data_IF_104723941207
#
_entry.id   IF_104723941207
#
_cell.length_a   1.000
_cell.length_b   1.000
_cell.length_c   1.000
_cell.angle_alpha   90.00
_cell.angle_beta   90.00
_cell.angle_gamma   90.00
#
_symmetry.space_group_name_H-M   'P 1'
#
loop_
_entity.id
_entity.type
_entity.pdbx_description
1 polymer ?
#
# COMPACT_ATOMS: atom_id res chain seq x y z
N UNK A 1 -30.29 12.76 0.38
CA UNK A 1 -29.13 13.08 0.68
C UNK A 1 -28.74 12.19 1.64
N UNK A 2 -27.76 10.87 1.50
CA UNK A 2 -27.45 9.58 2.26
C UNK A 2 -27.10 9.92 3.60
N UNK A 3 -26.94 9.45 4.65
CA UNK A 3 -26.42 9.44 6.40
C UNK A 3 -25.77 8.20 6.21
N UNK A 4 -25.24 7.85 7.67
CA UNK A 4 -24.73 6.76 7.87
C UNK A 4 -25.02 6.92 9.90
N UNK A 5 -25.68 5.82 10.32
CA UNK A 5 -25.56 5.58 11.87
C UNK A 5 -24.34 4.60 12.02
N UNK A 6 -23.89 5.40 12.83
CA UNK A 6 -22.51 4.21 13.82
C UNK A 6 -22.95 4.45 14.67
N UNK A 7 -22.88 2.82 15.39
CA UNK A 7 -23.21 2.86 16.89
C UNK A 7 -22.60 1.24 16.63
N UNK A 8 -21.76 1.28 18.25
CA UNK A 8 -21.67 0.22 19.13
C UNK A 8 -22.43 -0.71 19.44
N UNK A 9 -22.51 -2.11 19.11
CA UNK A 9 -23.67 -2.86 19.62
C UNK A 9 -22.54 -3.53 21.10
N UNK A 10 -24.20 -3.83 22.18
CA UNK A 10 -23.83 -4.16 23.86
C UNK A 10 -22.32 -5.30 23.42
N UNK A 11 -22.25 -5.75 22.41
CA UNK A 11 -21.32 -6.96 22.62
C UNK A 11 -20.21 -6.17 22.16
N UNK A 12 -20.09 -4.81 21.67
CA UNK A 12 -18.88 -4.29 21.27
C UNK A 12 -18.54 -4.10 20.37
N UNK A 13 -19.28 -4.68 19.12
CA UNK A 13 -18.87 -4.66 18.12
C UNK A 13 -19.63 -3.24 17.19
N UNK A 14 -18.72 -2.36 16.64
CA UNK A 14 -18.94 -1.24 16.01
C UNK A 14 -19.93 -1.57 14.26
N UNK A 15 -20.73 -0.96 14.07
CA UNK A 15 -21.58 -1.08 13.14
C UNK A 15 -21.82 0.25 12.18
N UNK A 16 -22.28 0.04 10.88
CA UNK A 16 -22.33 0.96 10.15
C UNK A 16 -23.66 1.21 9.03
N UNK A 17 -25.03 1.72 9.50
CA UNK A 17 -26.03 1.58 8.55
C UNK A 17 -26.53 2.84 7.67
N UNK A 18 -26.47 2.65 6.29
CA UNK A 18 -26.74 3.70 5.78
C UNK A 18 -28.41 4.05 5.49
N UNK A 19 -28.87 5.06 5.84
CA UNK A 19 -30.05 5.27 5.95
C UNK A 19 -30.27 6.64 4.83
N UNK A 20 -31.31 6.74 3.95
CA UNK A 20 -31.85 7.63 2.96
C UNK A 20 -32.24 9.46 3.45
N UNK A 21 -32.65 9.32 4.64
CA UNK A 21 -32.58 10.79 5.22
C UNK A 21 -32.26 11.07 6.56
N UNK A 22 -32.54 12.11 7.03
CA UNK A 22 -32.35 12.23 8.43
C UNK A 22 -33.02 11.87 9.26
N UNK A 23 -34.37 12.01 9.60
CA UNK A 23 -35.91 11.61 10.09
C UNK A 23 -35.33 10.03 9.99
N UNK A 24 -35.10 8.99 9.16
CA UNK A 24 -34.92 7.82 9.30
C UNK A 24 -33.76 7.04 10.07
N UNK A 25 -32.56 8.19 10.10
CA UNK A 25 -31.56 7.92 10.87
C UNK A 25 -32.20 8.43 12.47
N UNK A 26 -32.96 9.06 12.62
CA UNK A 26 -33.34 9.60 13.93
C UNK A 26 -34.04 8.77 14.60
N UNK A 27 -35.17 7.55 14.04
CA UNK A 27 -36.39 6.98 13.97
C UNK A 27 -35.12 5.55 14.63
N UNK A 28 -34.03 5.11 13.65
CA UNK A 28 -33.28 4.37 13.75
C UNK A 28 -32.34 4.40 15.23
N UNK A 29 -31.70 5.81 15.67
CA UNK A 29 -31.57 6.08 16.49
C UNK A 29 -32.18 5.52 18.19
N UNK A 30 -33.32 6.14 17.88
CA UNK A 30 -34.40 6.19 18.85
C UNK A 30 -34.53 4.54 19.11
N UNK A 31 -34.89 3.78 18.13
CA UNK A 31 -34.75 2.13 17.91
C UNK A 31 -33.90 1.57 18.88
N UNK A 32 -32.44 1.93 18.24
CA UNK A 32 -31.27 1.32 18.83
C UNK A 32 -31.38 1.91 20.45
N UNK A 33 -31.40 2.98 21.09
CA UNK A 33 -31.22 2.87 22.39
C UNK A 33 -32.34 2.77 23.38
N UNK A 34 -33.99 2.26 22.45
CA UNK A 34 -35.13 2.41 23.25
C UNK A 34 -35.16 0.57 23.33
N UNK A 35 -35.32 0.48 22.19
CA UNK A 35 -35.23 -1.20 22.18
C UNK A 35 -33.88 -2.07 22.69
N UNK A 36 -32.54 -1.63 21.88
CA UNK A 36 -31.20 -2.10 21.81
C UNK A 36 -30.60 -1.81 22.86
N UNK A 37 -31.03 -0.68 23.56
CA UNK A 37 -29.61 -0.70 25.03
C UNK A 37 -28.76 0.12 24.57
N UNK A 38 -28.40 0.71 23.28
CA UNK A 38 -27.19 1.22 22.81
C UNK A 38 -26.70 2.50 22.95
N UNK A 39 -25.78 2.85 23.46
CA UNK A 39 -25.81 4.13 24.40
C UNK A 39 -25.02 5.27 23.37
N UNK A 40 -23.81 4.78 22.87
CA UNK A 40 -22.81 5.41 21.66
C UNK A 40 -23.52 5.77 20.35
N UNK A 41 -24.22 6.32 19.96
CA UNK A 41 -24.76 5.91 18.69
C UNK A 41 -24.23 7.43 17.98
N UNK A 42 -23.79 7.52 16.65
CA UNK A 42 -23.42 8.70 15.58
C UNK A 42 -24.45 8.98 14.48
N UNK A 43 -24.78 10.13 14.08
CA UNK A 43 -25.25 10.16 12.87
C UNK A 43 -24.24 11.24 12.33
N UNK A 44 -23.58 10.53 10.82
CA UNK A 44 -22.86 11.12 9.48
C UNK A 44 -23.53 12.00 8.35
N UNK A 45 -23.43 12.46 7.96
CA UNK A 45 -24.01 12.70 6.33
C UNK A 45 -23.06 12.08 5.62
N UNK A 46 -23.05 11.79 4.47
CA UNK A 46 -22.38 11.48 3.57
C UNK A 46 -21.64 12.93 2.46
N UNK A 47 -20.55 12.36 2.77
CA UNK A 47 -19.52 13.74 1.47
C UNK A 47 -19.25 13.75 0.51
N UNK A 48 -19.59 13.25 -0.92
CA UNK A 48 -18.43 13.05 -1.82
C UNK A 48 -17.53 13.66 -1.97
N UNK A 49 -16.49 12.80 -2.19
CA UNK A 49 -15.01 13.27 -1.70
C UNK A 49 -14.37 12.75 -3.50
N UNK A 50 -14.04 13.69 -4.18
CA UNK A 50 -13.56 13.32 -5.82
C UNK A 50 -11.89 13.42 -5.40
N UNK A 51 -11.16 12.32 -6.26
CA UNK A 51 -9.58 12.27 -6.15
C UNK A 51 -9.08 12.50 -7.42
N UNK A 52 -8.46 13.37 -7.54
CA UNK A 52 -7.74 13.71 -8.67
C UNK A 52 -6.39 13.32 -8.87
N UNK A 53 -6.49 12.85 -9.94
CA UNK A 53 -4.47 11.97 -10.39
C UNK A 53 -3.47 13.44 -11.04
N UNK A 54 -2.87 13.87 -10.11
CA UNK A 54 -1.41 14.47 -11.26
C UNK A 54 -0.30 13.80 -11.34
N UNK A 55 0.17 13.47 -12.63
CA UNK A 55 1.19 13.06 -13.07
C UNK A 55 2.31 13.88 -13.34
N UNK A 56 3.96 13.66 -12.83
CA UNK A 56 4.89 14.30 -13.25
C UNK A 56 5.41 13.50 -14.75
N UNK A 57 5.40 14.60 -15.71
CA UNK A 57 6.32 13.62 -16.94
C UNK A 57 7.51 14.43 -17.10
N UNK A 58 8.48 13.25 -17.05
CA UNK A 58 9.75 13.51 -17.51
C UNK A 58 10.07 12.97 -18.46
N UNK A 59 10.65 14.04 -19.31
CA UNK A 59 11.05 14.07 -20.60
C UNK A 59 12.17 13.49 -20.57
N UNK A 60 12.76 12.40 -20.87
CA UNK A 60 13.99 11.53 -21.72
C UNK A 60 14.47 12.09 -22.56
N UNK A 61 15.43 13.18 -22.70
CA UNK A 61 16.13 12.97 -24.26
C UNK A 61 17.10 12.16 -24.43
N UNK A 62 16.46 11.19 -25.31
CA UNK A 62 17.62 10.38 -25.74
C UNK A 62 18.59 10.87 -26.97
N UNK A 63 19.83 11.43 -26.64
CA UNK A 63 20.35 12.13 -27.65
C UNK A 63 21.22 10.90 -28.37
N UNK A 64 20.51 11.42 -29.49
CA UNK A 64 20.64 10.51 -30.62
C UNK A 64 22.76 10.28 -30.91
N UNK A 65 23.18 9.26 -30.99
CA UNK A 65 24.76 9.59 -31.31
C UNK A 65 25.01 9.77 -32.46
N UNK A 66 25.64 10.78 -33.06
CA UNK A 66 26.01 11.16 -34.43
C UNK A 66 27.49 10.41 -34.53
N UNK A 67 26.98 9.65 -35.57
CA UNK A 67 28.36 8.64 -36.22
C UNK A 67 29.34 9.41 -35.89
N UNK A 68 30.54 8.99 -35.90
CA UNK A 68 31.72 9.79 -35.48
C UNK A 68 32.29 9.53 -37.44
N UNK A 69 33.04 10.44 -37.89
CA UNK A 69 33.42 10.09 -38.98
C UNK A 69 34.53 8.79 -39.11
N UNK A 70 33.92 8.17 -40.47
CA UNK A 70 35.26 6.94 -40.26
C UNK A 70 36.80 7.70 -41.45
N UNK A 71 37.28 7.42 -40.37
CA UNK A 71 39.41 7.51 -40.68
C UNK A 71 38.91 6.52 -41.90
N UNK A 72 39.96 6.75 -43.12
CA UNK A 72 40.13 5.25 -43.74
C UNK A 72 41.23 4.46 -43.14
N UNK A 73 41.64 3.52 -42.46
CA UNK A 73 42.39 2.40 -42.23
C UNK A 73 43.79 2.73 -43.36
N UNK A 74 44.80 2.75 -43.02
CA UNK A 74 45.91 2.76 -44.17
C UNK A 74 46.53 0.96 -43.52
N UNK A 75 46.56 0.21 -44.73
CA UNK A 75 47.04 -1.55 -44.74
C UNK A 75 47.95 -1.41 -43.65
N UNK A 76 48.19 -2.28 -42.55
CA UNK A 76 49.08 -2.65 -42.31
C UNK A 76 49.06 -3.85 -42.26
N UNK A 77 50.38 -4.59 -42.46
CA UNK A 77 50.45 -6.05 -42.96
C UNK A 77 50.17 -6.66 -41.52
N UNK A 78 49.56 -7.93 -41.80
CA UNK A 78 49.49 -8.78 -40.42
C UNK A 78 50.42 -9.57 -40.59
N UNK A 79 50.95 -9.95 -39.37
CA UNK A 79 51.85 -10.80 -38.70
C UNK A 79 51.07 -12.34 -38.89
N UNK A 80 51.89 -13.33 -38.78
CA UNK A 80 51.08 -14.74 -38.65
C UNK A 80 50.31 -15.28 -37.92
N UNK A 81 49.40 -16.13 -37.76
CA UNK A 81 48.48 -16.93 -36.50
C UNK A 81 49.12 -18.01 -35.77
N UNK A 82 49.16 -17.70 -34.27
CA UNK A 82 49.16 -18.65 -33.58
C UNK A 82 49.00 -18.65 -31.94
N UNK A 83 47.78 -19.29 -31.65
CA UNK A 83 47.94 -19.57 -30.16
C UNK A 83 46.06 -19.45 -29.47
N UNK A 84 45.67 -20.00 -29.92
CA UNK A 84 44.55 -21.09 -28.47
C UNK A 84 45.60 -21.78 -27.54
N UNK A 85 45.03 -21.50 -26.55
CA UNK A 85 43.48 -22.08 -25.91
C UNK A 85 43.28 -21.18 -24.79
N UNK A 86 41.75 -21.01 -24.21
CA UNK A 86 41.47 -22.12 -23.18
C UNK A 86 39.85 -21.76 -22.59
N UNK A 87 38.87 -22.69 -22.90
CA UNK A 87 37.44 -22.90 -22.24
C UNK A 87 37.07 -21.89 -21.46
N UNK A 88 35.80 -21.91 -21.20
CA UNK A 88 34.90 -20.76 -20.37
C UNK A 88 34.73 -21.42 -19.00
N UNK A 89 34.29 -20.11 -17.97
CA UNK A 89 34.01 -20.85 -17.04
C UNK A 89 32.20 -20.98 -16.81
N UNK A 90 31.49 -21.87 -16.23
CA UNK A 90 30.62 -21.41 -15.88
C UNK A 90 30.01 -21.39 -14.01
N UNK A 91 29.20 -20.90 -13.55
CA UNK A 91 28.72 -20.66 -12.35
C UNK A 91 27.98 -19.98 -12.12
N UNK A 92 26.99 -19.81 -11.02
CA UNK A 92 26.25 -20.51 -11.19
C UNK A 92 24.55 -19.69 -10.39
N UNK A 93 23.47 -20.03 -10.54
CA UNK A 93 21.95 -19.97 -9.85
C UNK A 93 21.97 -19.79 -8.39
N UNK A 94 21.64 -18.67 -7.71
CA UNK A 94 21.40 -19.08 -6.26
C UNK A 94 19.92 -18.60 -6.07
N UNK A 95 19.36 -19.40 -5.66
CA UNK A 95 17.69 -19.21 -5.52
C UNK A 95 17.78 -19.46 -3.79
N UNK A 96 17.48 -18.54 -3.37
CA UNK A 96 17.48 -19.05 -1.70
C UNK A 96 15.91 -18.63 -1.21
N UNK A 97 15.16 -19.35 -1.23
CA UNK A 97 14.11 -19.89 -0.12
C UNK A 97 14.70 -20.14 1.14
N UNK A 98 13.92 -19.54 2.08
CA UNK A 98 13.73 -19.73 3.48
C UNK A 98 13.03 -18.70 4.41
N UNK A 99 11.56 -18.63 4.53
CA UNK A 99 10.68 -19.93 5.62
C UNK A 99 11.21 -19.24 7.18
N UNK A 100 9.61 -18.83 7.40
CA UNK A 100 9.75 -18.76 8.77
C UNK A 100 10.11 -18.51 9.82
N UNK A 101 9.83 -18.02 11.14
CA UNK A 101 9.93 -17.92 12.65
C UNK A 101 9.56 -16.71 13.13
N UNK A 102 7.97 -17.04 14.15
CA UNK A 102 7.91 -16.99 15.59
C UNK A 102 7.50 -15.15 15.72
N UNK A 103 6.12 -15.36 15.75
CA UNK A 103 5.28 -15.25 17.20
C UNK A 103 5.63 -14.11 18.41
N UNK A 104 4.82 -12.77 18.27
CA UNK A 104 4.50 -12.93 20.25
C UNK A 104 3.50 -11.47 19.80
N UNK A 105 2.67 -10.96 20.14
CA UNK A 105 2.27 -9.45 20.12
C UNK A 105 2.62 -9.46 21.78
N UNK A 106 3.02 -8.78 22.08
CA UNK A 106 3.54 -7.61 23.38
C UNK A 106 1.78 -7.25 23.59
N UNK A 107 1.39 -7.77 25.08
CA UNK A 107 0.86 -7.66 25.91
C UNK A 107 0.63 -6.08 26.52
N UNK A 108 -0.29 -5.55 26.84
CA UNK A 108 0.31 -4.16 27.44
C UNK A 108 -0.95 -3.63 28.59
N UNK A 109 -1.41 -4.33 29.22
CA UNK A 109 -1.94 -4.47 30.19
C UNK A 109 -1.56 -3.92 31.09
N UNK A 110 -2.45 -2.83 31.92
CA UNK A 110 -2.70 -2.57 33.62
C UNK A 110 -1.42 -1.39 34.08
N UNK A 111 -1.29 -0.21 33.82
CA UNK A 111 -0.91 0.14 35.45
C UNK A 111 -1.97 1.23 35.89
N UNK A 112 -2.63 0.50 36.98
CA UNK A 112 -4.05 0.90 37.66
C UNK A 112 -3.35 1.96 38.55
N UNK A 113 -3.79 3.31 37.90
CA UNK A 113 -3.39 4.43 39.07
C UNK A 113 -4.70 5.08 39.84
N UNK A 114 -4.90 4.37 41.02
CA UNK A 114 -6.27 4.72 41.76
C UNK A 114 -5.69 4.50 43.18
N UNK A 115 -5.10 5.20 43.82
CA UNK A 115 -5.42 5.48 45.42
C UNK A 115 -4.38 6.43 46.12
N UNK A 116 -4.63 7.55 46.42
CA UNK A 116 -4.39 8.36 47.48
C UNK A 116 -4.66 9.42 47.13
N UNK A 117 -5.74 10.37 48.27
CA UNK A 117 -6.36 10.32 49.81
C UNK A 117 -7.44 11.46 49.96
#
# INVERSE_FOLDING_TARGET
MEHVVRYRTPAGEDRLEDVPSVEAALERVEHLRNDEGVADVRVYRQVPVTFRAYYRAAVVTHETPVPAPVVPVVDQPSPPAGAMPLAPAPVSVAHEENVEGTDTPADNRKISLFNRG
#
